data_IF_543453548080
#
_entry.id   IF_543453548080
#
_cell.length_a   1.000
_cell.length_b   1.000
_cell.length_c   1.000
_cell.angle_alpha   90.00
_cell.angle_beta   90.00
_cell.angle_gamma   90.00
#
_symmetry.space_group_name_H-M   'P 1'
#
loop_
_entity.id
_entity.type
_entity.pdbx_description
1 polymer ?
#
# COMPACT_ATOMS: atom_id res chain seq x y z
N UNK A 1 25.13 -4.54 22.63
CA UNK A 1 24.60 -5.15 20.99
C UNK A 1 23.25 -4.81 20.88
N UNK A 2 22.60 -4.05 20.71
CA UNK A 2 21.14 -3.71 20.29
C UNK A 2 21.26 -2.37 19.93
N UNK A 3 20.43 -2.35 18.42
CA UNK A 3 19.75 -0.79 18.06
C UNK A 3 20.75 -0.53 17.00
N UNK A 4 20.92 -1.64 16.00
CA UNK A 4 21.81 -1.64 14.62
C UNK A 4 20.43 -1.92 13.42
N UNK A 5 19.68 -2.20 14.19
CA UNK A 5 18.35 -2.54 13.04
C UNK A 5 17.41 -1.10 13.52
N UNK A 6 17.35 -0.39 12.84
CA UNK A 6 16.67 0.74 12.71
C UNK A 6 14.95 0.24 13.44
N UNK A 7 13.86 0.43 14.15
CA UNK A 7 12.95 0.56 14.36
C UNK A 7 12.12 0.77 13.39
N UNK A 8 11.94 0.64 12.07
CA UNK A 8 10.99 0.89 11.51
C UNK A 8 9.62 1.15 11.43
N UNK A 9 9.50 2.26 12.11
CA UNK A 9 8.38 2.97 12.38
C UNK A 9 7.04 3.06 11.00
N UNK A 10 6.23 2.68 11.42
CA UNK A 10 5.32 1.93 10.28
C UNK A 10 4.77 3.29 9.47
N UNK A 11 4.61 4.50 10.68
CA UNK A 11 4.57 5.95 10.23
C UNK A 11 5.72 6.45 9.55
N UNK A 12 6.62 5.86 9.23
CA UNK A 12 7.99 6.74 8.49
C UNK A 12 8.04 7.80 7.91
N UNK A 13 7.42 9.13 7.88
CA UNK A 13 7.70 10.23 7.01
C UNK A 13 8.34 10.04 5.63
N UNK A 14 9.64 9.24 5.83
CA UNK A 14 10.68 9.23 4.55
C UNK A 14 10.30 8.56 3.21
N UNK A 15 9.47 7.46 3.66
CA UNK A 15 9.13 6.48 2.62
C UNK A 15 8.03 7.15 1.56
N UNK A 16 6.79 8.01 2.07
CA UNK A 16 5.91 8.76 1.71
C UNK A 16 6.45 9.70 0.72
N UNK A 17 7.56 10.77 1.36
CA UNK A 17 8.15 11.47 1.05
C UNK A 17 8.60 11.23 -0.23
N UNK A 18 9.68 10.36 0.06
CA UNK A 18 10.53 9.91 -0.89
C UNK A 18 9.82 9.36 -2.49
N UNK A 19 8.52 8.88 -2.66
CA UNK A 19 7.01 8.10 -3.52
C UNK A 19 6.88 9.36 -3.91
N UNK A 20 6.85 10.68 -3.18
CA UNK A 20 5.79 11.70 -3.96
C UNK A 20 7.31 12.79 -4.42
N UNK A 21 8.31 12.60 -4.02
CA UNK A 21 9.20 13.17 -5.14
C UNK A 21 9.45 12.71 -6.63
N UNK A 22 8.83 11.50 -7.19
CA UNK A 22 9.08 11.00 -8.26
C UNK A 22 7.98 11.79 -9.18
N UNK A 23 8.44 12.10 -10.44
CA UNK A 23 7.99 13.34 -11.09
C UNK A 23 6.55 12.92 -11.14
N UNK A 24 6.12 10.89 -11.72
CA UNK A 24 4.94 10.46 -12.14
C UNK A 24 4.14 10.34 -10.86
N UNK A 25 4.50 11.01 -9.21
CA UNK A 25 3.34 10.24 -8.09
C UNK A 25 3.09 11.39 -8.30
N UNK A 26 1.43 11.62 -8.04
CA UNK A 26 0.59 12.87 -7.52
C UNK A 26 0.67 12.54 -5.98
N UNK A 27 0.43 11.66 -5.33
CA UNK A 27 -0.13 11.28 -3.94
C UNK A 27 0.88 9.56 -3.77
N UNK A 28 0.76 9.08 -2.35
CA UNK A 28 1.27 8.24 -1.60
C UNK A 28 0.82 8.04 0.05
N UNK A 29 0.84 6.74 0.28
CA UNK A 29 0.52 6.12 1.35
C UNK A 29 1.26 4.77 1.57
N UNK A 30 2.54 5.02 2.96
CA UNK A 30 2.83 3.76 3.44
C UNK A 30 2.46 3.36 4.14
N UNK A 31 1.79 1.89 4.55
CA UNK A 31 1.52 1.23 6.03
C UNK A 31 2.53 -0.08 6.03
N UNK A 32 2.22 -0.53 7.13
CA UNK A 32 3.41 -2.15 7.58
C UNK A 32 1.84 -2.69 7.39
N UNK A 33 2.09 -4.05 6.85
CA UNK A 33 1.60 -5.24 7.03
C UNK A 33 2.29 -6.53 7.23
N UNK A 34 1.55 -7.47 7.34
CA UNK A 34 2.19 -8.74 7.76
C UNK A 34 3.01 -9.78 6.77
N UNK A 35 4.41 -9.71 7.06
CA UNK A 35 4.77 -10.20 5.99
C UNK A 35 5.27 -11.99 6.59
N UNK A 36 5.73 -12.76 5.78
CA UNK A 36 5.91 -14.42 6.21
C UNK A 36 7.06 -14.43 6.73
N UNK A 37 8.01 -13.47 5.67
CA UNK A 37 9.31 -14.15 5.65
C UNK A 37 9.99 -12.80 6.83
N UNK A 38 9.86 -11.37 6.68
CA UNK A 38 10.22 -10.67 7.36
C UNK A 38 9.56 -9.79 8.60
N UNK A 39 8.63 -10.96 9.04
CA UNK A 39 7.46 -10.28 10.12
C UNK A 39 6.61 -9.15 9.57
N UNK A 40 7.06 -8.03 9.22
CA UNK A 40 6.47 -7.04 8.97
C UNK A 40 7.29 -6.56 7.64
N UNK A 41 6.64 -6.07 6.58
CA UNK A 41 6.60 -5.73 5.19
C UNK A 41 5.94 -4.38 4.95
N UNK A 42 6.76 -4.08 3.57
CA UNK A 42 6.63 -2.22 3.82
C UNK A 42 5.22 -2.46 2.47
N UNK A 43 3.98 -1.86 2.60
CA UNK A 43 2.83 -1.84 1.52
C UNK A 43 2.83 0.58 1.01
N UNK A 44 3.13 0.21 0.01
CA UNK A 44 2.71 1.67 -0.38
C UNK A 44 1.81 1.69 -1.75
N UNK A 45 0.79 2.69 -0.92
CA UNK A 45 -0.19 3.21 -2.36
C UNK A 45 0.46 4.20 -3.13
N UNK A 46 -0.23 4.35 -4.45
CA UNK A 46 0.83 5.22 -4.98
C UNK A 46 -0.20 5.60 -6.21
N UNK A 47 -0.63 6.66 -5.77
CA UNK A 47 -1.56 7.43 -7.27
C UNK A 47 -0.73 8.78 -7.88
N UNK A 48 -0.72 7.94 -9.13
CA UNK A 48 -0.23 8.84 -10.28
C UNK A 48 -0.67 9.75 -10.93
N UNK A 49 0.22 10.89 -11.84
CA UNK A 49 -0.43 12.02 -12.25
C UNK A 49 -1.48 11.56 -13.70
N UNK A 50 -2.55 12.36 -13.46
CA UNK A 50 -3.36 12.61 -14.80
C UNK A 50 -2.31 11.87 -15.82
N UNK A 51 -3.10 11.36 -16.55
CA UNK A 51 -2.22 10.82 -18.56
C UNK A 51 -1.43 9.82 -17.86
N UNK A 52 -1.41 9.25 -17.02
CA UNK A 52 -0.13 7.57 -16.58
C UNK A 52 -0.47 6.54 -16.44
N UNK A 53 -0.79 5.80 -16.93
CA UNK A 53 -1.24 4.02 -16.09
C UNK A 53 -0.18 3.76 -15.43
N UNK A 54 -0.43 2.97 -14.22
CA UNK A 54 0.33 2.26 -13.61
C UNK A 54 0.81 1.14 -14.41
N UNK A 55 1.94 0.57 -14.64
CA UNK A 55 2.49 -0.77 -14.80
C UNK A 55 4.05 -1.19 -14.62
N UNK A 56 4.68 -2.08 -15.09
CA UNK A 56 5.47 -2.81 -14.56
C UNK A 56 6.70 -2.00 -14.45
N UNK A 57 6.93 -0.92 -15.51
CA UNK A 57 8.28 -0.49 -15.70
C UNK A 57 7.77 1.01 -14.58
N UNK A 58 6.84 1.69 -14.49
CA UNK A 58 6.71 2.64 -13.60
C UNK A 58 6.96 1.94 -12.04
N UNK A 59 6.71 0.56 -12.03
CA UNK A 59 6.83 -0.01 -10.78
C UNK A 59 8.27 0.09 -10.72
N UNK A 60 8.98 -0.53 -11.20
CA UNK A 60 10.69 -0.46 -11.44
C UNK A 60 10.70 0.59 -11.34
N UNK A 61 10.67 1.46 -12.23
CA UNK A 61 11.05 3.28 -11.81
C UNK A 61 11.03 3.61 -10.70
N UNK A 62 9.94 3.19 -9.94
CA UNK A 62 9.65 4.14 -8.54
C UNK A 62 10.52 3.11 -7.39
N UNK A 63 10.52 1.96 -7.45
CA UNK A 63 11.88 1.01 -6.81
C UNK A 63 12.99 1.71 -6.82
N UNK A 64 13.29 1.41 -8.17
CA UNK A 64 14.72 2.13 -7.99
C UNK A 64 15.26 3.59 -7.31
N UNK A 65 14.17 4.69 -7.30
CA UNK A 65 14.08 5.82 -7.11
C UNK A 65 13.84 5.94 -5.53
N UNK A 66 13.28 5.05 -5.10
CA UNK A 66 13.22 4.71 -3.51
C UNK A 66 14.67 4.31 -2.93
N UNK A 67 15.11 3.47 -3.57
CA UNK A 67 16.38 2.91 -3.40
C UNK A 67 17.56 3.87 -3.47
N UNK A 68 17.66 3.92 -4.46
CA UNK A 68 18.44 5.77 -4.55
C UNK A 68 18.28 6.95 -3.26
N UNK A 69 16.98 7.07 -3.29
CA UNK A 69 16.87 8.15 -1.50
C UNK A 69 17.16 8.11 -0.66
N UNK A 70 16.72 6.57 -0.15
CA UNK A 70 16.80 6.08 1.19
C UNK A 70 17.65 4.97 1.21
N UNK A 71 17.42 4.26 0.59
CA UNK A 71 18.45 3.16 0.41
C UNK A 71 17.28 1.48 -0.10
N UNK A 72 18.27 0.18 0.30
CA UNK A 72 17.18 -0.83 -0.12
C UNK A 72 16.12 -1.11 0.82
N UNK A 73 16.72 -0.87 1.88
CA UNK A 73 16.05 -1.44 3.40
C UNK A 73 14.41 -0.48 3.48
N UNK A 74 14.44 0.81 2.45
CA UNK A 74 13.06 1.22 2.43
C UNK A 74 12.28 0.78 1.34
N UNK A 75 12.69 -0.43 0.86
CA UNK A 75 12.18 -0.93 -0.59
C UNK A 75 10.86 -1.36 0.22
N UNK A 76 9.54 -0.71 -0.82
CA UNK A 76 8.37 -1.64 -1.00
C UNK A 76 8.42 -2.59 -1.38
N UNK A 77 7.84 -3.95 -0.49
CA UNK A 77 7.55 -5.01 -0.76
C UNK A 77 6.14 -5.12 -1.68
N UNK A 78 4.94 -4.52 -1.83
CA UNK A 78 4.03 -4.46 -2.27
C UNK A 78 4.08 -2.41 -2.64
N UNK A 79 3.83 -2.57 -3.97
CA UNK A 79 3.11 -1.38 -4.35
C UNK A 79 1.73 -1.40 -5.00
N UNK A 80 0.81 -1.03 -5.17
CA UNK A 80 -0.50 -0.63 -5.19
C UNK A 80 -0.65 0.36 -6.04
N UNK A 81 -1.26 0.61 -7.55
CA UNK A 81 -1.68 1.65 -7.77
C UNK A 81 -2.96 1.81 -7.28
N UNK A 82 -3.27 2.97 -6.88
CA UNK A 82 -4.33 3.46 -6.46
C UNK A 82 -5.18 4.62 -7.20
N UNK A 83 -6.38 4.97 -8.24
CA UNK A 83 -6.75 5.83 -8.47
C UNK A 83 -6.71 7.25 -7.53
N UNK A 84 -7.04 6.73 -6.14
CA UNK A 84 -7.31 8.03 -5.04
C UNK A 84 -7.05 7.26 -3.90
N UNK A 85 -6.46 8.08 -2.93
CA UNK A 85 -6.07 7.73 -1.65
C UNK A 85 -7.46 8.11 -0.80
N UNK A 86 -7.63 6.96 0.16
CA UNK A 86 -9.25 7.33 1.38
C UNK A 86 -8.73 8.22 2.11
N UNK A 87 -9.63 10.03 1.75
CA UNK A 87 -9.43 10.93 2.44
C UNK A 87 -10.67 11.23 3.27
N UNK A 88 -10.35 11.86 4.32
CA UNK A 88 -11.62 12.64 4.78
C UNK A 88 -12.15 13.77 4.17
N UNK A 89 -13.14 14.14 4.51
CA UNK A 89 -13.79 15.69 3.90
C UNK A 89 -12.77 16.86 4.28
N UNK A 90 -11.73 16.65 4.92
CA UNK A 90 -10.94 17.51 5.44
C UNK A 90 -9.77 17.17 4.89
N UNK A 91 -9.64 16.08 3.77
CA UNK A 91 -8.01 15.81 2.85
C UNK A 91 -7.49 15.09 3.55
N UNK A 92 -7.51 14.99 5.10
CA UNK A 92 -7.07 13.85 5.35
C UNK A 92 -6.63 12.56 5.27
N UNK A 93 -5.54 11.64 4.93
CA UNK A 93 -5.50 10.41 4.16
C UNK A 93 -6.18 9.33 5.28
N UNK A 94 -7.19 8.50 5.38
CA UNK A 94 -7.50 7.73 6.35
C UNK A 94 -6.65 6.30 6.27
N UNK A 95 -5.14 6.63 7.06
CA UNK A 95 -4.35 5.39 7.02
C UNK A 95 -4.98 3.84 7.67
N UNK A 96 -5.50 3.87 8.64
CA UNK A 96 -6.00 2.90 9.21
C UNK A 96 -7.00 2.10 8.19
N UNK A 97 -7.48 2.33 6.93
CA UNK A 97 -8.02 1.77 5.98
C UNK A 97 -7.15 1.21 5.23
N UNK A 98 -6.25 1.52 4.74
CA UNK A 98 -5.11 1.21 3.79
C UNK A 98 -4.65 0.20 5.09
N UNK A 99 -3.92 0.28 5.90
CA UNK A 99 -3.84 -0.70 6.81
C UNK A 99 -4.65 -2.24 6.89
N UNK A 100 -5.70 -1.93 7.13
CA UNK A 100 -6.30 -3.06 7.23
C UNK A 100 -6.40 -4.10 5.71
N UNK A 101 -6.83 -2.98 4.84
CA UNK A 101 -6.29 -3.64 3.06
C UNK A 101 -5.67 -4.51 3.25
N UNK A 102 -4.12 -3.67 3.27
CA UNK A 102 -3.06 -4.55 3.77
C UNK A 102 -2.57 -5.64 4.69
N UNK A 103 -3.62 -5.92 5.33
CA UNK A 103 -3.67 -6.82 6.32
C UNK A 103 -4.33 -7.85 5.69
N UNK A 104 -4.89 -7.31 5.05
CA UNK A 104 -6.25 -8.41 3.87
C UNK A 104 -7.51 -8.53 4.49
N UNK A 105 -7.71 -7.47 5.25
CA UNK A 105 -9.18 -6.99 5.75
C UNK A 105 -10.29 -6.01 4.61
N UNK A 106 -11.18 -6.97 4.51
CA UNK A 106 -11.99 -5.94 3.06
C UNK A 106 -13.14 -5.74 3.54
N UNK A 107 -14.15 -6.62 4.84
CA UNK A 107 -15.17 -6.26 5.11
C UNK A 107 -15.53 -5.69 6.11
N UNK A 108 -14.56 -5.83 7.35
CA UNK A 108 -14.84 -4.78 8.45
C UNK A 108 -13.70 -4.01 8.10
N UNK A 109 -14.10 -2.22 7.82
CA UNK A 109 -13.00 -1.88 7.82
C UNK A 109 -13.34 -0.28 8.21
N UNK A 110 -14.12 -0.56 9.41
CA UNK A 110 -14.38 0.35 10.62
C UNK A 110 -15.37 1.65 10.12
N UNK A 111 -15.79 2.40 10.55
CA UNK A 111 -15.86 3.62 10.49
C UNK A 111 -15.40 4.47 8.87
N UNK A 112 -16.53 4.49 8.36
CA UNK A 112 -16.39 5.33 6.63
C UNK A 112 -16.81 6.47 5.83
N UNK A 113 -17.92 6.82 7.27
CA UNK A 113 -18.91 7.90 7.08
C UNK A 113 -18.51 9.37 6.88
N UNK A 114 -17.21 9.21 7.32
CA UNK A 114 -16.09 10.70 7.38
C UNK A 114 -15.69 10.94 5.86
N UNK A 115 -15.77 10.05 5.21
CA UNK A 115 -14.92 10.05 3.48
C UNK A 115 -15.28 10.96 2.93
N UNK A 116 -14.79 11.46 2.09
CA UNK A 116 -14.84 12.27 0.92
C UNK A 116 -15.57 11.74 -0.05
N UNK A 117 -14.87 10.43 -0.58
CA UNK A 117 -15.51 9.48 -1.43
C UNK A 117 -15.39 8.09 -0.69
N UNK A 118 -16.30 7.49 -0.33
CA UNK A 118 -16.59 6.02 0.13
C UNK A 118 -15.74 4.60 -1.16
N UNK A 119 -16.21 5.40 -2.22
CA UNK A 119 -16.30 4.62 -3.30
C UNK A 119 -14.89 3.96 -3.77
N UNK A 120 -14.05 4.55 -3.23
CA UNK A 120 -12.12 4.50 -3.28
C UNK A 120 -12.43 3.61 -2.74
N UNK A 121 -12.35 3.21 -1.48
CA UNK A 121 -12.30 2.11 -0.65
C UNK A 121 -12.77 0.55 -1.19
N UNK A 122 -13.68 0.63 -2.17
CA UNK A 122 -13.88 -0.93 -2.93
C UNK A 122 -12.92 -1.28 -4.04
N UNK A 123 -12.35 -0.16 -4.64
CA UNK A 123 -11.54 0.13 -5.54
C UNK A 123 -9.92 -0.23 -5.35
N UNK A 124 -9.64 0.19 -3.95
CA UNK A 124 -8.67 -0.08 -3.23
C UNK A 124 -8.47 -1.69 -2.56
N UNK A 125 -9.46 -1.99 -2.68
CA UNK A 125 -10.00 -3.58 -2.11
C UNK A 125 -9.86 -4.56 -3.21
N UNK A 126 -10.30 -4.32 -4.27
CA UNK A 126 -10.64 -5.07 -5.58
C UNK A 126 -9.07 -5.55 -6.10
N UNK A 127 -8.49 -4.15 -6.36
CA UNK A 127 -6.83 -3.67 -6.66
C UNK A 127 -6.28 -4.72 -5.92
N UNK A 128 -6.57 -4.34 -4.62
CA UNK A 128 -5.19 -4.87 -3.61
C UNK A 128 -5.75 -7.03 -3.66
N UNK A 129 -6.24 -7.60 -4.49
CA UNK A 129 -6.96 -9.00 -4.56
C UNK A 129 -5.39 -9.16 -5.94
N UNK A 130 -4.88 -8.09 -6.44
CA UNK A 130 -4.06 -8.42 -7.77
C UNK A 130 -2.96 -8.27 -7.48
N UNK A 131 -2.48 -7.90 -6.06
CA UNK A 131 -0.82 -7.36 -5.14
C UNK A 131 -0.59 -7.94 -4.11
N UNK A 132 -1.55 -8.00 -3.59
CA UNK A 132 -1.34 -8.52 -2.28
C UNK A 132 -1.36 -9.75 -1.88
N UNK A 133 -0.13 -10.90 -1.38
CA UNK A 133 -0.14 -11.56 -1.32
C UNK A 133 -1.00 -12.69 -0.19
N UNK A 134 -1.67 -11.64 0.60
CA UNK A 134 -2.78 -12.10 1.93
C UNK A 134 -4.12 -11.97 1.32
N UNK A 135 -4.06 -11.22 0.22
CA UNK A 135 -5.26 -11.41 -0.43
C UNK A 135 -5.96 -12.22 -1.80
N UNK A 136 -5.01 -12.88 -1.47
CA UNK A 136 -5.16 -14.22 -2.72
C UNK A 136 -6.66 -14.73 -2.74
N UNK A 137 -6.97 -14.48 -3.72
CA UNK A 137 -8.05 -15.84 -4.13
C UNK A 137 -7.97 -17.53 -3.73
N UNK A 138 -8.04 -17.73 -2.72
CA UNK A 138 -8.12 -18.87 -2.31
C UNK A 138 -7.77 -19.72 -3.95
N UNK A 139 -7.18 -20.68 -3.77
CA UNK A 139 -7.47 -21.66 -4.76
C UNK A 139 -8.90 -22.56 -4.33
N UNK A 140 -9.64 -22.51 -4.78
CA UNK A 140 -10.79 -23.36 -5.06
C UNK A 140 -10.37 -24.50 -4.16
N UNK A 141 -10.48 -25.36 -3.31
CA UNK A 141 -10.29 -26.44 -2.80
C UNK A 141 -11.87 -27.08 -3.52
N UNK A 142 -11.58 -27.83 -4.49
CA UNK A 142 -12.13 -28.57 -4.90
C UNK A 142 -13.06 -29.38 -4.64
N UNK A 143 -14.40 -29.53 -3.85
CA UNK A 143 -14.83 -30.86 -3.94
C UNK A 143 -14.49 -31.83 -3.18
N UNK A 144 -14.06 -32.04 -2.36
CA UNK A 144 -13.91 -33.71 -1.92
C UNK A 144 -14.40 -33.52 -0.40
N UNK A 145 -15.53 -33.63 0.02
CA UNK A 145 -16.28 -34.44 0.81
C UNK A 145 -17.05 -35.69 0.22
N UNK A 146 -17.19 -36.64 0.51
CA UNK A 146 -17.24 -37.67 0.93
C UNK A 146 -18.66 -38.06 0.37
#
# INVERSE_FOLDING_TARGET
FGDAFGHFSEDSPHNLAALVAHPNVAESAVVGFPHKIKGQGIYAYVTLKSGIEGNDDIKKELLVHITKVIGPIAKPDVIQFAPSLPKTRSGKIMRRILRKVAEGVSKDLGDTSTLADPSVVAEIVDTAMQVNPNMTRGRRRSDKKA
#
